data_IF_698614190157
#
_entry.id   IF_698614190157
#
_cell.length_a   1.000
_cell.length_b   1.000
_cell.length_c   1.000
_cell.angle_alpha   90.00
_cell.angle_beta   90.00
_cell.angle_gamma   90.00
#
_symmetry.space_group_name_H-M   'P 1'
#
loop_
_entity.id
_entity.type
_entity.pdbx_description
1 polymer ?
#
# COMPACT_ATOMS: atom_id res chain seq x y z
N UNK A 1 -22.70 33.88 0.58
CA UNK A 1 -22.32 32.33 0.10
C UNK A 1 -21.71 32.03 -1.14
N UNK A 2 -20.10 31.56 -1.25
CA UNK A 2 -19.95 31.23 -2.39
C UNK A 2 -19.78 29.87 -2.54
N UNK A 3 -20.30 29.16 -3.37
CA UNK A 3 -20.66 27.88 -3.79
C UNK A 3 -19.59 27.18 -5.19
N UNK A 4 -18.50 26.64 -4.85
CA UNK A 4 -17.41 26.51 -5.73
C UNK A 4 -17.66 25.03 -5.93
N UNK A 5 -18.57 24.57 -7.39
CA UNK A 5 -19.12 23.89 -7.79
C UNK A 5 -17.41 23.30 -8.43
N UNK A 6 -16.99 22.19 -7.92
CA UNK A 6 -15.76 21.11 -8.81
C UNK A 6 -16.38 20.45 -9.97
N UNK A 7 -16.11 20.63 -11.23
CA UNK A 7 -16.57 19.89 -11.88
C UNK A 7 -15.68 19.27 -11.83
N UNK A 8 -16.30 17.29 -11.31
CA UNK A 8 -15.43 16.02 -11.67
C UNK A 8 -14.93 15.87 -12.85
N UNK A 9 -13.92 16.83 -13.64
CA UNK A 9 -13.60 15.31 -14.91
C UNK A 9 -12.78 14.49 -14.72
N UNK A 10 -13.24 13.23 -14.46
CA UNK A 10 -12.79 12.06 -14.19
C UNK A 10 -11.68 12.05 -15.15
N UNK A 11 -10.48 12.01 -14.00
CA UNK A 11 -9.07 11.82 -14.73
C UNK A 11 -8.61 10.57 -14.84
N UNK A 12 -8.67 9.84 -15.88
CA UNK A 12 -8.20 8.43 -15.95
C UNK A 12 -6.93 8.34 -16.75
N UNK A 13 -6.07 9.46 -15.66
CA UNK A 13 -4.43 9.43 -15.83
C UNK A 13 -4.57 7.60 -15.57
N UNK A 14 -3.86 6.88 -15.47
CA UNK A 14 -3.30 5.90 -15.45
C UNK A 14 -1.95 6.03 -14.19
N UNK A 15 -2.10 7.05 -13.19
CA UNK A 15 -1.92 6.85 -12.03
C UNK A 15 -0.77 6.27 -11.61
N UNK A 16 0.64 5.99 -11.95
CA UNK A 16 1.60 5.35 -11.94
C UNK A 16 1.74 5.51 -10.50
N UNK A 17 1.75 4.74 -9.35
CA UNK A 17 2.17 5.10 -7.59
C UNK A 17 3.20 4.88 -8.11
N UNK A 18 3.35 6.17 -6.91
CA UNK A 18 5.09 7.03 -6.54
C UNK A 18 5.19 5.66 -5.87
N UNK A 19 6.66 5.38 -5.76
CA UNK A 19 7.30 4.49 -4.97
C UNK A 19 7.33 5.01 -3.74
N UNK A 20 7.58 3.99 -2.72
CA UNK A 20 7.76 4.39 -1.59
C UNK A 20 8.31 5.32 -0.70
N UNK A 21 9.45 5.13 -1.37
CA UNK A 21 10.65 6.49 -1.10
C UNK A 21 10.27 7.68 -1.05
N UNK A 22 9.88 7.81 -2.41
CA UNK A 22 9.32 9.49 -2.98
C UNK A 22 8.35 9.60 -2.42
N UNK A 23 7.41 8.86 -1.92
CA UNK A 23 5.99 9.28 -0.71
C UNK A 23 6.64 9.47 0.24
N UNK A 24 7.85 9.04 0.70
CA UNK A 24 8.41 9.65 1.94
C UNK A 24 8.99 10.65 2.17
N UNK A 25 9.52 10.89 0.97
CA UNK A 25 11.13 12.15 0.54
C UNK A 25 9.85 13.43 0.64
N UNK A 26 9.34 13.08 -0.32
CA UNK A 26 7.91 14.02 -0.22
C UNK A 26 6.95 14.71 0.96
N UNK A 27 7.01 14.03 1.65
CA UNK A 27 6.22 13.99 2.75
C UNK A 27 7.15 14.39 3.95
N UNK A 28 8.43 14.12 3.95
CA UNK A 28 9.51 15.10 4.46
C UNK A 28 9.56 16.00 4.08
N UNK A 29 10.00 16.97 2.94
CA UNK A 29 9.75 18.14 2.32
C UNK A 29 8.75 19.18 2.52
N UNK A 30 7.64 18.27 2.31
CA UNK A 30 6.36 19.22 2.72
C UNK A 30 5.62 19.37 4.25
N UNK A 31 5.62 18.51 5.10
CA UNK A 31 5.20 18.39 6.38
C UNK A 31 6.36 18.07 7.47
N UNK A 32 7.67 18.19 7.11
CA UNK A 32 8.46 17.66 7.57
C UNK A 32 8.70 16.23 8.41
N UNK A 33 9.83 15.62 8.85
CA UNK A 33 10.09 14.36 9.35
C UNK A 33 9.14 13.95 10.35
N UNK A 34 8.50 14.87 11.46
CA UNK A 34 7.52 14.92 12.52
C UNK A 34 5.82 14.95 12.35
N UNK A 35 5.76 15.87 10.80
CA UNK A 35 4.64 15.93 10.38
C UNK A 35 3.68 14.55 9.90
N UNK A 36 4.14 13.06 9.56
CA UNK A 36 3.75 12.01 9.51
C UNK A 36 4.05 10.87 9.83
N UNK A 37 3.56 9.77 10.11
CA UNK A 37 4.29 8.63 10.59
C UNK A 37 3.38 7.04 10.10
N UNK A 38 4.17 6.53 10.18
CA UNK A 38 3.16 5.06 9.88
C UNK A 38 3.47 4.07 10.30
N UNK A 39 2.70 3.12 10.30
CA UNK A 39 2.72 1.96 11.03
C UNK A 39 2.57 0.47 10.14
N UNK A 40 3.11 -0.67 10.63
CA UNK A 40 2.37 -1.78 9.82
C UNK A 40 1.58 -2.32 10.96
N UNK A 41 0.30 -2.29 10.46
CA UNK A 41 -1.31 -2.80 10.99
C UNK A 41 -0.75 -4.82 11.04
N UNK A 42 -0.60 -4.63 9.21
CA UNK A 42 -0.58 -6.62 9.37
C UNK A 42 0.68 -6.63 8.14
N UNK A 43 1.51 -7.52 7.94
CA UNK A 43 2.12 -8.59 7.70
C UNK A 43 2.06 -10.01 7.68
N UNK A 44 1.53 -10.71 6.44
CA UNK A 44 1.20 -11.72 6.32
C UNK A 44 1.77 -13.20 5.07
N UNK A 45 2.21 -14.30 5.62
CA UNK A 45 2.85 -14.85 4.07
C UNK A 45 1.55 -15.99 3.80
N UNK A 46 1.34 -14.97 2.75
CA UNK A 46 0.02 -15.99 1.86
C UNK A 46 0.45 -17.09 0.76
N UNK A 47 2.13 -17.43 0.96
CA UNK A 47 2.08 -18.82 0.04
C UNK A 47 1.72 -19.79 0.24
N UNK A 48 1.01 -20.32 -0.93
CA UNK A 48 -0.21 -21.69 -0.61
C UNK A 48 -1.03 -21.48 -0.78
N UNK A 49 -1.53 -19.81 -1.20
CA UNK A 49 -3.63 -20.03 -0.94
C UNK A 49 -3.46 -19.98 -3.12
N UNK A 50 -2.45 -20.39 -3.71
CA UNK A 50 -2.60 -20.33 -5.11
C UNK A 50 -3.15 -20.99 -6.07
N UNK A 51 -4.26 -22.00 -4.78
CA UNK A 51 -5.74 -22.24 -5.52
C UNK A 51 -6.01 -24.02 -5.25
N UNK A 52 -6.45 -24.81 -5.23
CA UNK A 52 -7.57 -26.11 -5.32
C UNK A 52 -8.06 -25.73 -6.41
N UNK A 53 -7.47 -25.25 -7.84
CA UNK A 53 -8.08 -24.96 -8.69
C UNK A 53 -7.08 -25.24 -10.16
N UNK A 54 -6.03 -26.37 -9.85
CA UNK A 54 -5.33 -26.27 -10.95
C UNK A 54 -6.37 -27.46 -11.67
N UNK A 55 -6.36 -27.77 -13.11
CA UNK A 55 -6.63 -28.81 -13.58
C UNK A 55 -5.08 -29.38 -14.18
N UNK A 56 -5.09 -30.86 -14.20
CA UNK A 56 -4.06 -31.71 -14.50
C UNK A 56 -3.11 -31.30 -15.55
N UNK A 57 -2.35 -30.15 -15.75
CA UNK A 57 -1.82 -29.56 -17.22
C UNK A 57 -0.96 -28.84 -17.85
N UNK A 58 -0.38 -27.59 -16.74
CA UNK A 58 0.48 -26.92 -17.06
C UNK A 58 1.35 -26.43 -15.69
N UNK A 59 2.93 -26.29 -16.96
CA UNK A 59 3.80 -25.92 -16.49
C UNK A 59 4.57 -25.86 -15.29
N UNK A 60 5.42 -26.54 -15.05
CA UNK A 60 6.43 -25.81 -13.59
C UNK A 60 6.16 -24.74 -13.05
N UNK A 61 5.31 -24.73 -12.18
CA UNK A 61 4.92 -23.16 -11.65
C UNK A 61 5.86 -23.14 -11.05
N UNK A 62 6.80 -21.35 -10.98
CA UNK A 62 7.29 -21.14 -10.62
C UNK A 62 7.61 -20.79 -8.71
N UNK A 63 7.90 -21.60 -8.13
CA UNK A 63 7.89 -21.32 -6.64
C UNK A 63 7.95 -19.82 -6.22
N UNK A 64 6.64 -19.05 -5.83
CA UNK A 64 6.83 -17.91 -5.28
C UNK A 64 6.50 -17.87 -4.26
N UNK A 65 6.91 -16.71 -3.38
CA UNK A 65 6.99 -16.16 -1.59
C UNK A 65 6.03 -15.20 -1.98
N UNK A 66 4.79 -15.09 -1.35
CA UNK A 66 4.12 -14.24 -1.10
C UNK A 66 3.52 -13.49 0.25
N UNK A 67 3.55 -12.17 -0.02
CA UNK A 67 3.41 -11.83 1.82
C UNK A 67 2.30 -10.77 1.11
N UNK A 68 1.31 -10.65 1.81
CA UNK A 68 -0.05 -9.58 2.20
C UNK A 68 0.71 -8.33 3.11
N UNK A 69 0.64 -7.05 2.70
CA UNK A 69 0.93 -6.20 3.99
C UNK A 69 -0.76 -5.09 4.44
N UNK A 70 -0.73 -4.95 5.03
CA UNK A 70 -1.44 -3.44 5.57
C UNK A 70 -0.65 -2.35 6.25
N UNK A 71 -0.79 -1.44 6.05
CA UNK A 71 0.14 -0.28 6.48
C UNK A 71 -0.55 1.04 6.76
N UNK A 72 -0.17 1.87 7.77
CA UNK A 72 -1.88 2.86 8.00
C UNK A 72 -0.52 4.26 7.95
N UNK A 73 -0.82 5.15 7.00
CA UNK A 73 -0.17 6.56 7.60
C UNK A 73 -0.62 7.86 8.30
N UNK A 74 -0.48 8.24 8.78
CA UNK A 74 -1.27 9.80 9.79
C UNK A 74 -0.41 10.47 9.61
N UNK A 75 -1.29 11.54 9.26
CA UNK A 75 -0.85 12.98 9.35
C UNK A 75 -1.53 14.05 10.14
N UNK A 76 -1.32 13.95 11.76
CA UNK A 76 -1.90 14.17 12.99
C UNK A 76 -2.56 15.46 12.69
N UNK A 77 -1.34 16.69 12.45
CA UNK A 77 -1.69 17.71 12.72
C UNK A 77 -2.99 18.47 11.23
N UNK A 78 -3.29 17.56 10.15
CA UNK A 78 -3.94 17.49 9.30
C UNK A 78 -5.02 16.65 9.45
N UNK A 79 -5.72 16.22 10.72
CA UNK A 79 -6.33 14.70 10.98
C UNK A 79 -6.44 13.95 10.16
N UNK A 80 -5.60 13.65 9.23
CA UNK A 80 -5.62 12.52 7.95
C UNK A 80 -4.88 11.16 8.10
N UNK A 81 -5.90 10.03 7.90
CA UNK A 81 -5.11 8.81 8.67
C UNK A 81 -5.75 8.03 6.77
N UNK A 82 -4.98 7.23 6.50
CA UNK A 82 -5.09 6.43 5.55
C UNK A 82 -4.47 5.21 5.54
N UNK A 83 -4.79 4.04 4.62
CA UNK A 83 -4.59 2.33 4.66
C UNK A 83 -4.39 2.88 3.54
N UNK A 84 -2.95 1.38 2.99
CA UNK A 84 -2.68 0.67 2.21
C UNK A 84 -2.55 -0.66 2.61
N UNK A 85 -3.05 -1.70 1.24
CA UNK A 85 -3.10 -2.66 1.33
C UNK A 85 -2.20 -3.53 0.02
N UNK A 86 -1.35 -4.30 0.30
CA UNK A 86 -0.42 -4.60 -0.88
C UNK A 86 -0.04 -6.18 -0.60
N UNK A 87 0.20 -6.81 -1.92
CA UNK A 87 0.64 -8.31 -2.06
C UNK A 87 2.52 -7.69 -2.53
N UNK A 88 3.34 -8.33 -2.37
CA UNK A 88 4.63 -8.41 -2.69
C UNK A 88 4.99 -9.74 -2.89
N UNK A 89 5.56 -9.99 -4.02
CA UNK A 89 5.88 -11.29 -4.80
C UNK A 89 7.63 -11.52 -4.84
N UNK A 90 8.16 -12.46 -4.39
CA UNK A 90 9.12 -12.83 -4.80
C UNK A 90 9.38 -14.11 -5.73
N UNK A 91 9.86 -14.37 -6.05
CA UNK A 91 10.14 -15.51 -7.20
C UNK A 91 11.09 -16.44 -6.40
N UNK A 92 11.24 -17.52 -6.51
CA UNK A 92 12.46 -18.87 -5.45
C UNK A 92 12.36 -19.65 -6.70
N UNK A 93 14.36 -19.89 -6.85
CA UNK A 93 14.24 -21.04 -8.11
C UNK A 93 13.94 -22.43 -7.29
N UNK A 94 14.59 -22.41 -6.35
CA UNK A 94 14.42 -24.03 -5.01
C UNK A 94 14.01 -23.62 -3.66
N UNK A 95 12.53 -23.93 -3.57
CA UNK A 95 12.04 -24.10 -2.33
C UNK A 95 12.08 -24.45 -1.36
N UNK A 96 13.24 -25.71 -1.60
CA UNK A 96 13.51 -26.50 -0.84
C UNK A 96 14.81 -26.28 0.13
N UNK A 97 15.35 -25.01 -0.61
CA UNK A 97 16.68 -24.71 -0.31
C UNK A 97 16.38 -23.24 1.27
N UNK A 98 16.66 -23.82 2.24
CA UNK A 98 16.46 -23.26 3.54
C UNK A 98 16.83 -21.63 3.32
N UNK A 99 17.83 -21.06 2.56
CA UNK A 99 18.52 -19.87 2.29
C UNK A 99 17.72 -19.11 1.07
N UNK A 100 17.85 -19.79 -0.11
CA UNK A 100 16.87 -18.75 -0.78
C UNK A 100 15.44 -18.49 -0.14
N UNK A 101 14.80 -19.58 0.45
CA UNK A 101 13.31 -18.98 0.84
C UNK A 101 13.84 -17.86 1.91
N UNK A 102 14.26 -17.52 2.73
CA UNK A 102 14.74 -16.39 3.53
C UNK A 102 14.75 -15.44 2.74
N UNK A 103 15.80 -15.36 1.94
CA UNK A 103 15.94 -14.34 1.12
C UNK A 103 14.73 -13.91 0.15
N UNK A 104 14.10 -15.11 -0.11
CA UNK A 104 12.96 -14.33 -1.43
C UNK A 104 11.88 -13.65 -0.18
N UNK A 105 11.69 -14.51 0.96
CA UNK A 105 10.59 -14.03 1.92
C UNK A 105 11.01 -12.57 2.57
N UNK A 106 12.44 -12.40 2.46
CA UNK A 106 13.04 -11.00 2.76
C UNK A 106 12.05 -9.86 1.48
N UNK A 107 12.93 -10.26 0.95
CA UNK A 107 12.60 -9.92 -0.77
C UNK A 107 10.63 -9.44 -0.64
N UNK A 108 9.76 -10.31 -0.41
CA UNK A 108 8.49 -10.11 -0.99
C UNK A 108 7.89 -9.73 0.04
N UNK A 109 8.44 -9.66 1.88
CA UNK A 109 8.40 -8.49 2.52
C UNK A 109 8.42 -6.74 2.28
N UNK A 110 9.51 -6.76 1.75
CA UNK A 110 9.76 -5.43 1.82
C UNK A 110 9.21 -5.29 0.43
N UNK A 111 8.71 -5.87 -0.45
CA UNK A 111 7.75 -5.14 -1.83
C UNK A 111 6.30 -5.32 -0.79
N UNK A 112 6.03 -5.90 0.37
CA UNK A 112 4.63 -6.02 0.43
C UNK A 112 4.26 -4.53 0.99
N UNK A 113 5.48 -4.24 2.07
CA UNK A 113 5.24 -2.95 2.55
C UNK A 113 5.51 -1.35 2.10
N UNK A 114 6.58 -1.71 0.90
CA UNK A 114 6.78 -0.65 0.18
C UNK A 114 5.48 -0.21 -0.79
N UNK A 115 4.75 -1.33 -1.46
CA UNK A 115 3.49 -1.00 -2.09
C UNK A 115 2.33 -0.89 -1.57
N UNK A 116 2.15 -1.41 -0.39
CA UNK A 116 1.21 -0.51 0.76
C UNK A 116 1.38 0.66 1.43
N UNK A 117 2.67 1.05 1.61
CA UNK A 117 3.02 2.58 1.98
C UNK A 117 2.84 3.10 0.74
N UNK A 118 3.25 2.99 -0.80
CA UNK A 118 2.54 3.52 -1.96
C UNK A 118 0.58 3.74 -2.07
N UNK A 119 0.26 2.90 -1.68
CA UNK A 119 -1.05 2.52 -1.87
C UNK A 119 -1.97 3.50 -0.71
N UNK A 120 -1.19 3.39 0.88
CA UNK A 120 -1.77 4.90 1.21
C UNK A 120 -1.30 6.12 1.32
N UNK A 121 -0.14 6.51 0.90
CA UNK A 121 0.24 8.03 0.44
C UNK A 121 -0.53 8.24 -0.94
N UNK A 122 -1.15 7.17 -1.60
CA UNK A 122 -1.93 7.71 -3.34
C UNK A 122 -3.20 8.47 -2.76
N UNK A 123 -4.00 8.03 -1.51
CA UNK A 123 -5.04 8.91 -1.25
C UNK A 123 -4.79 10.08 -0.63
N UNK A 124 -3.71 10.18 -0.22
CA UNK A 124 -3.32 11.88 0.28
C UNK A 124 -2.86 12.72 -0.87
N UNK A 125 -3.96 13.53 -0.86
CA UNK A 125 -3.34 14.69 -2.25
C UNK A 125 -2.74 16.44 -1.41
N UNK A 126 -1.67 16.66 -1.46
CA UNK A 126 -0.80 17.62 -1.13
C UNK A 126 -1.15 19.03 -2.36
N UNK A 127 -1.51 20.34 -1.68
CA UNK A 127 -1.43 21.01 -2.34
C UNK A 127 -0.65 22.19 -1.75
N UNK A 128 0.20 22.54 -2.89
CA UNK A 128 1.10 23.72 -2.73
C UNK A 128 1.00 24.89 -2.84
N UNK A 129 0.69 25.60 -2.39
CA UNK A 129 0.57 27.11 -2.52
C UNK A 129 2.40 28.24 -2.54
N UNK A 130 1.75 28.68 -3.76
CA UNK A 130 3.24 29.86 -4.15
C UNK A 130 4.06 30.36 -2.96
N UNK A 131 3.10 30.20 -1.65
CA UNK A 131 3.75 30.75 -0.59
C UNK A 131 4.66 30.17 0.14
N UNK A 132 4.77 28.85 -0.36
CA UNK A 132 4.55 27.43 0.34
C UNK A 132 4.13 27.17 1.51
N UNK A 133 2.90 27.38 1.86
CA UNK A 133 1.56 26.86 2.49
C UNK A 133 1.55 25.64 1.92
N UNK A 134 1.00 24.66 2.78
CA UNK A 134 1.23 23.47 2.28
C UNK A 134 -0.67 22.95 2.90
N UNK A 135 -1.47 22.55 2.45
CA UNK A 135 -3.00 22.11 2.44
C UNK A 135 -2.54 20.61 2.29
N UNK A 136 -3.34 19.39 3.02
CA UNK A 136 -3.15 18.06 2.99
C UNK A 136 -4.92 17.88 3.11
N UNK A 137 -5.27 17.33 1.80
CA UNK A 137 -6.63 16.28 1.48
C UNK A 137 -6.46 14.81 1.23
N UNK A 138 -7.70 14.13 1.77
CA UNK A 138 -7.82 12.85 1.63
C UNK A 138 -8.16 13.03 0.71
N UNK A 139 -8.80 12.28 -0.24
CA UNK A 139 -8.80 11.67 -1.38
C UNK A 139 -9.38 10.00 -1.55
N UNK A 140 -10.16 9.70 -0.83
CA UNK A 140 -10.58 8.60 -1.35
C UNK A 140 -10.86 7.77 -2.67
N UNK A 141 -10.22 7.43 -3.77
CA UNK A 141 -10.61 6.34 -4.26
C UNK A 141 -11.98 5.87 -3.97
N UNK A 142 -12.40 5.90 -5.48
CA UNK A 142 -14.00 5.27 -5.16
C UNK A 142 -13.97 3.82 -4.78
N UNK A 143 -13.26 3.11 -4.72
CA UNK A 143 -13.19 1.60 -4.82
C UNK A 143 -12.37 1.02 -3.10
N UNK A 144 -11.77 2.14 -2.62
CA UNK A 144 -11.37 1.45 -1.54
C UNK A 144 -11.92 2.39 -0.01
N UNK A 145 -12.45 0.89 0.40
CA UNK A 145 -12.76 0.73 1.97
C UNK A 145 -12.40 0.57 3.35
N UNK A 146 -11.17 0.58 2.61
CA UNK A 146 -10.04 -0.08 3.85
C UNK A 146 -9.79 0.63 5.17
N UNK A 147 -10.04 2.02 4.72
CA UNK A 147 -9.58 2.89 5.53
C UNK A 147 -11.14 3.15 6.69
N UNK A 148 -11.95 3.06 6.75
CA UNK A 148 -13.31 2.47 7.16
C UNK A 148 -13.20 1.64 8.32
N UNK A 149 -12.44 0.30 8.02
CA UNK A 149 -12.33 -1.15 8.68
C UNK A 149 -11.49 -0.45 9.81
N UNK A 150 -11.59 -1.78 11.18
CA UNK A 150 -10.97 -2.05 12.02
C UNK A 150 -9.80 -2.30 11.52
N UNK A 151 -8.45 -2.06 12.73
CA UNK A 151 -7.73 -3.50 12.70
C UNK A 151 -8.47 -4.97 12.82
N UNK A 152 -9.01 -5.71 13.59
CA UNK A 152 -9.33 -6.99 13.86
C UNK A 152 -10.06 -7.19 12.40
N UNK A 153 -10.85 -6.19 11.76
CA UNK A 153 -11.64 -6.66 10.37
C UNK A 153 -10.30 -6.50 9.46
N UNK A 154 -9.54 -5.34 9.28
CA UNK A 154 -8.23 -5.78 7.89
C UNK A 154 -7.74 -6.97 8.70
N UNK A 155 -7.75 -7.56 10.10
CA UNK A 155 -6.68 -8.71 10.12
C UNK A 155 -8.00 -10.25 9.73
N UNK A 156 -8.80 -9.54 10.12
CA UNK A 156 -9.80 -10.83 9.64
C UNK A 156 -10.32 -11.42 7.79
N UNK A 157 -9.90 -10.00 7.13
CA UNK A 157 -10.22 -10.39 5.76
C UNK A 157 -9.32 -11.35 5.59
N UNK A 158 -8.19 -11.96 5.92
CA UNK A 158 -7.15 -12.20 5.34
C UNK A 158 -7.14 -13.76 5.89
N UNK A 159 -8.07 -14.13 7.01
CA UNK A 159 -8.05 -15.11 7.49
C UNK A 159 -8.89 -15.99 6.68
N UNK A 160 -8.75 -17.22 5.74
CA UNK A 160 -9.52 -18.39 5.74
C UNK A 160 -8.99 -19.29 5.58
#
# INVERSE_FOLDING_TARGET
QVCVCTKEKGFQQQVLALNSNKCQELANHYLGFNGWSSRIIMLQNVSGFDGENEEPGETLQKQSVKYLCAVEVTLPNHGVCTRGVALGEADTENSEDPQEFVTASRRAQKLAVGKALSSAFQKILLVVLENGKVAVEYNPSQEELTDSLTEEELKGLVQV
#
